data_IF_304523862733
#
_entry.id   IF_304523862733
#
_cell.length_a   1.000
_cell.length_b   1.000
_cell.length_c   1.000
_cell.angle_alpha   90.00
_cell.angle_beta   90.00
_cell.angle_gamma   90.00
#
_symmetry.space_group_name_H-M   'P 1'
#
loop_
_entity.id
_entity.type
_entity.pdbx_description
1 polymer ?
#
# COMPACT_ATOMS: atom_id res chain seq x y z
N UNK A 1 -7.70 2.82 9.67
CA UNK A 1 -6.77 2.10 9.36
C UNK A 1 -6.64 2.46 7.64
N UNK A 2 -5.41 2.70 7.11
CA UNK A 2 -5.54 2.95 5.69
C UNK A 2 -5.23 1.77 5.06
N UNK A 3 -5.97 1.42 4.02
CA UNK A 3 -6.52 -0.03 3.25
C UNK A 3 -6.36 0.16 1.84
N UNK A 4 -5.93 -0.99 1.41
CA UNK A 4 -5.35 -0.70 -0.47
C UNK A 4 -6.40 -0.32 -1.36
N UNK A 5 -7.70 -0.22 -0.59
CA UNK A 5 -8.47 0.49 -1.67
C UNK A 5 -8.78 1.86 -1.69
N UNK A 6 -7.92 2.60 -0.75
CA UNK A 6 -7.43 4.51 -0.54
C UNK A 6 -6.41 4.58 -1.60
N UNK A 7 -6.07 3.50 -2.27
CA UNK A 7 -5.02 4.03 -3.47
C UNK A 7 -5.53 3.25 -4.90
N UNK A 8 -6.55 2.91 -5.34
CA UNK A 8 -6.92 2.34 -6.34
C UNK A 8 -7.08 2.95 -7.77
N UNK A 9 -6.93 4.49 -7.54
CA UNK A 9 -6.36 5.43 -8.67
C UNK A 9 -5.09 5.45 -8.94
N UNK A 10 -3.80 4.46 -8.43
CA UNK A 10 -2.74 4.24 -8.19
C UNK A 10 -2.35 2.84 -8.45
N UNK A 11 -3.50 2.01 -9.12
CA UNK A 11 -3.21 0.87 -9.80
C UNK A 11 -2.93 0.45 -10.68
N UNK A 12 -2.27 -0.08 -11.41
CA UNK A 12 -2.50 -0.70 -12.77
C UNK A 12 -3.34 -1.13 -13.25
N UNK A 13 -3.55 -1.56 -14.63
CA UNK A 13 -5.13 -2.26 -14.89
C UNK A 13 -5.06 -3.89 -14.25
N UNK A 14 -3.95 -4.57 -14.74
CA UNK A 14 -3.49 -5.60 -14.48
C UNK A 14 -4.13 -6.26 -12.89
N UNK A 15 -4.08 -5.04 -12.16
CA UNK A 15 -3.98 -5.34 -10.48
C UNK A 15 -5.09 -4.83 -10.52
N UNK A 16 -6.39 -3.98 -10.67
CA UNK A 16 -7.65 -3.69 -10.67
C UNK A 16 -8.75 -4.82 -11.21
N UNK A 17 -7.91 -5.67 -12.22
CA UNK A 17 -8.32 -6.88 -12.39
C UNK A 17 -8.72 -7.88 -11.48
N UNK A 18 -7.44 -8.23 -10.65
CA UNK A 18 -6.91 -9.05 -9.60
C UNK A 18 -7.59 -8.37 -8.51
N UNK A 19 -8.13 -7.49 -8.21
CA UNK A 19 -8.63 -6.66 -7.16
C UNK A 19 -10.21 -6.94 -7.57
N UNK A 20 -10.96 -7.49 -9.00
CA UNK A 20 -12.33 -7.41 -8.85
C UNK A 20 -12.56 -8.83 -9.00
N UNK A 21 -11.01 -9.66 -8.97
CA UNK A 21 -11.56 -11.28 -8.91
C UNK A 21 -11.19 -12.04 -7.65
N UNK A 22 -10.82 -11.39 -6.64
CA UNK A 22 -10.32 -11.68 -5.40
C UNK A 22 -10.09 -10.85 -4.11
N UNK A 23 -10.75 -9.27 -4.44
CA UNK A 23 -10.60 -8.20 -3.54
C UNK A 23 -9.06 -7.56 -3.16
N UNK A 24 -9.72 -6.41 -2.54
CA UNK A 24 -8.28 -5.46 -1.94
C UNK A 24 -7.12 -6.62 -1.37
N UNK A 25 -7.35 -7.16 -0.70
CA UNK A 25 -6.64 -7.83 0.69
C UNK A 25 -6.29 -8.71 0.13
N UNK A 26 -6.40 -9.88 -0.96
CA UNK A 26 -6.04 -10.46 -1.63
C UNK A 26 -5.26 -10.09 -2.43
N UNK A 27 -5.36 -9.63 -2.79
CA UNK A 27 -4.31 -8.41 -4.10
C UNK A 27 -3.09 -8.03 -3.11
N UNK A 28 -3.35 -7.23 -2.30
CA UNK A 28 -2.55 -6.47 -1.61
C UNK A 28 -1.26 -7.32 -1.19
N UNK A 29 -1.79 -8.69 -0.82
CA UNK A 29 -0.63 -10.15 -0.32
C UNK A 29 0.03 -10.42 -1.50
N UNK A 30 -0.98 -10.68 -2.54
CA UNK A 30 -0.10 -10.76 -3.82
C UNK A 30 0.84 -10.07 -4.70
N UNK A 31 0.56 -8.54 -4.29
CA UNK A 31 1.30 -7.71 -4.93
C UNK A 31 2.72 -7.32 -3.49
N UNK A 32 2.46 -7.65 -2.22
CA UNK A 32 3.51 -7.85 -1.00
C UNK A 32 4.93 -8.99 -1.55
N UNK A 33 4.23 -9.89 -1.62
CA UNK A 33 4.49 -11.28 -1.95
C UNK A 33 5.61 -11.19 -3.23
N UNK A 34 5.19 -11.64 -4.50
CA UNK A 34 5.44 -11.12 -5.62
C UNK A 34 5.61 -10.22 -6.20
N UNK A 35 5.17 -9.29 -6.32
CA UNK A 35 5.41 -7.81 -7.18
C UNK A 35 6.99 -7.56 -7.49
N UNK A 36 7.23 -7.25 -8.62
CA UNK A 36 8.08 -7.61 -9.67
C UNK A 36 8.87 -8.44 -10.09
N UNK A 37 7.97 -9.43 -9.92
CA UNK A 37 8.09 -11.06 -10.95
C UNK A 37 6.78 -11.35 -12.45
N UNK A 38 7.49 -11.62 -13.02
CA UNK A 38 6.29 -12.45 -14.09
C UNK A 38 6.27 -13.88 -13.51
N UNK A 39 4.65 -13.70 -13.05
CA UNK A 39 4.19 -15.14 -12.37
C UNK A 39 3.56 -15.78 -13.20
N UNK A 40 3.69 -16.67 -13.91
CA UNK A 40 3.03 -18.06 -14.63
C UNK A 40 1.71 -18.91 -13.53
N UNK A 41 0.49 -18.22 -14.41
CA UNK A 41 -0.72 -18.87 -13.53
C UNK A 41 -1.13 -20.40 -14.26
N UNK A 42 -0.22 -21.29 -14.13
CA UNK A 42 -0.02 -22.75 -14.40
C UNK A 42 -0.11 -23.68 -13.40
N UNK A 43 -1.25 -24.79 -13.72
CA UNK A 43 -1.26 -26.20 -12.61
C UNK A 43 0.06 -26.37 -12.69
N UNK A 44 0.99 -26.08 -12.43
CA UNK A 44 2.69 -26.57 -12.63
C UNK A 44 3.30 -26.70 -11.11
N UNK A 45 3.76 -27.57 -10.86
CA UNK A 45 4.23 -28.01 -8.92
C UNK A 45 4.83 -26.76 -8.32
N UNK A 46 5.23 -25.73 -9.22
CA UNK A 46 6.00 -24.43 -8.65
C UNK A 46 5.36 -23.07 -8.17
N UNK A 47 4.54 -22.81 -9.40
CA UNK A 47 3.45 -21.56 -9.38
C UNK A 47 2.39 -21.47 -8.17
N UNK A 48 1.37 -22.24 -8.80
CA UNK A 48 -0.09 -22.60 -8.27
C UNK A 48 0.26 -23.38 -6.33
N UNK A 49 0.96 -24.02 -5.78
CA UNK A 49 1.43 -24.12 -4.82
C UNK A 49 1.50 -22.62 -3.67
N UNK A 50 2.34 -22.17 -4.47
CA UNK A 50 2.80 -20.57 -3.83
C UNK A 50 2.10 -20.01 -3.81
N UNK A 51 1.13 -19.69 -4.81
CA UNK A 51 0.13 -18.72 -4.70
C UNK A 51 -1.31 -19.72 -3.53
N UNK A 52 -1.56 -20.52 -3.98
CA UNK A 52 -2.39 -21.62 -2.84
C UNK A 52 -1.76 -21.57 -1.25
N UNK A 53 -0.55 -21.27 -1.01
CA UNK A 53 0.28 -20.75 0.46
C UNK A 53 -0.52 -19.60 0.87
N UNK A 54 -0.13 -18.61 -0.16
CA UNK A 54 -0.24 -16.75 0.20
C UNK A 54 -1.82 -16.74 0.24
N UNK A 55 -2.49 -17.20 -0.50
CA UNK A 55 -4.14 -16.73 -0.63
C UNK A 55 -5.25 -17.49 -0.34
N UNK A 56 -4.80 -18.85 -0.13
CA UNK A 56 -5.89 -19.92 -0.01
C UNK A 56 -5.91 -20.57 -1.54
N UNK A 57 -6.93 -21.94 -1.63
CA UNK A 57 -6.95 -22.73 -2.85
C UNK A 57 -8.19 -21.88 -3.66
N UNK A 58 -9.54 -21.30 -3.20
CA UNK A 58 -10.34 -20.66 -4.02
C UNK A 58 -9.91 -19.67 -4.92
N UNK A 59 -9.29 -18.55 -4.17
CA UNK A 59 -8.88 -17.37 -4.94
C UNK A 59 -7.70 -18.02 -6.01
N UNK A 60 -6.68 -18.84 -5.50
CA UNK A 60 -6.04 -19.10 -6.58
C UNK A 60 -6.01 -20.10 -7.32
N UNK A 61 -7.49 -20.53 -7.37
CA UNK A 61 -8.02 -21.13 -8.76
C UNK A 61 -8.62 -20.05 -9.79
N UNK A 62 -9.34 -19.31 -8.68
CA UNK A 62 -10.05 -17.98 -9.49
C UNK A 62 -8.91 -17.72 -10.16
N UNK A 63 -7.86 -16.68 -9.89
CA UNK A 63 -7.14 -16.33 -10.73
C UNK A 63 -6.31 -17.13 -11.63
N UNK A 64 -5.89 -18.45 -11.32
CA UNK A 64 -5.54 -19.58 -12.32
C UNK A 64 -6.71 -19.55 -13.83
N UNK A 65 -7.69 -19.46 -13.21
CA UNK A 65 -8.82 -19.53 -14.16
C UNK A 65 -8.90 -18.53 -15.02
N UNK A 66 -9.03 -17.69 -14.53
CA UNK A 66 -9.11 -16.26 -15.25
C UNK A 66 -7.83 -15.89 -16.50
N UNK A 67 -6.41 -16.24 -15.90
CA UNK A 67 -5.05 -15.70 -16.58
C UNK A 67 -4.73 -16.87 -17.45
N UNK A 68 -5.18 -18.07 -17.34
CA UNK A 68 -5.23 -19.14 -18.58
C UNK A 68 -4.06 -20.05 -18.57
N UNK A 69 -2.74 -19.72 -17.70
CA UNK A 69 -1.71 -20.40 -17.78
C UNK A 69 -0.85 -19.41 -18.76
N UNK A 70 -1.04 -17.99 -18.75
CA UNK A 70 -0.25 -16.53 -19.10
C UNK A 70 0.47 -16.69 -18.10
N UNK A 71 1.86 -15.82 -18.41
CA UNK A 71 2.74 -15.38 -18.00
C UNK A 71 2.79 -13.72 -17.45
N UNK A 72 2.02 -13.29 -16.17
CA UNK A 72 1.70 -12.00 -16.21
C UNK A 72 2.50 -11.30 -15.37
N UNK A 73 3.47 -10.37 -15.90
CA UNK A 73 3.68 -9.60 -15.12
C UNK A 73 2.62 -8.93 -14.06
N UNK A 74 3.68 -9.23 -12.26
CA UNK A 74 3.09 -8.54 -11.08
C UNK A 74 3.26 -7.35 -10.95
N UNK A 75 3.09 -6.11 -11.30
CA UNK A 75 3.59 -4.79 -10.87
C UNK A 75 3.94 -4.83 -9.27
N UNK A 76 4.79 -3.92 -8.91
CA UNK A 76 5.41 -3.60 -7.57
C UNK A 76 4.15 -2.77 -6.58
N UNK A 77 3.45 -2.27 -7.80
CA UNK A 77 2.78 -0.85 -7.15
C UNK A 77 3.42 0.60 -6.23
N UNK A 78 4.88 0.08 -6.46
CA UNK A 78 5.72 1.34 -5.73
C UNK A 78 4.73 2.40 -5.30
N UNK A 79 4.27 3.61 -5.79
CA UNK A 79 3.53 4.16 -6.31
C UNK A 79 2.71 4.53 -5.00
N UNK A 80 1.65 3.33 -5.13
CA UNK A 80 0.26 3.12 -4.29
C UNK A 80 1.03 2.52 -3.18
N UNK A 81 1.61 1.51 -2.78
CA UNK A 81 2.12 1.24 -1.07
C UNK A 81 3.21 2.61 -0.74
N UNK A 82 3.85 3.25 -1.62
CA UNK A 82 4.77 4.63 -0.79
C UNK A 82 3.24 5.22 -0.11
N UNK A 83 2.11 5.67 -1.15
CA UNK A 83 0.93 6.47 -0.71
C UNK A 83 0.86 6.37 0.34
N UNK A 84 0.51 4.63 0.77
CA UNK A 84 -0.49 3.99 2.10
C UNK A 84 0.93 4.36 3.13
N UNK A 85 1.95 3.96 2.88
CA UNK A 85 2.48 4.71 3.93
C UNK A 85 2.73 5.45 4.26
N UNK A 86 2.71 6.62 3.96
CA UNK A 86 3.13 8.09 4.21
C UNK A 86 1.50 8.63 4.76
N UNK A 87 0.47 7.85 4.23
CA UNK A 87 -0.77 8.33 4.79
C UNK A 87 -1.08 7.96 6.13
N UNK A 88 -0.20 6.43 6.38
CA UNK A 88 -0.64 5.53 7.83
C UNK A 88 0.76 6.57 8.56
N UNK A 89 1.70 7.00 7.76
CA UNK A 89 3.14 8.02 9.05
C UNK A 89 2.03 9.27 9.65
N UNK A 90 1.59 9.62 8.48
CA UNK A 90 0.24 11.08 8.57
C UNK A 90 -0.84 10.66 9.70
N UNK A 91 -1.31 9.79 9.65
CA UNK A 91 -2.06 9.68 10.94
C UNK A 91 -1.78 9.66 12.65
N UNK A 92 -0.99 8.56 12.23
CA UNK A 92 -0.06 8.25 13.65
C UNK A 92 0.92 9.54 13.59
N UNK A 93 1.44 10.21 12.98
CA UNK A 93 1.95 11.46 13.78
C UNK A 93 0.60 12.61 14.78
N UNK A 94 -0.32 12.47 13.81
CA UNK A 94 -1.65 13.64 13.88
C UNK A 94 -1.62 12.85 15.78
N UNK A 95 -2.05 11.79 15.55
CA UNK A 95 -2.67 10.85 16.68
C UNK A 95 -1.42 11.05 17.98
N UNK A 96 -0.41 10.73 17.70
CA UNK A 96 0.65 11.18 18.95
C UNK A 96 1.10 13.10 19.44
N UNK A 97 0.70 13.69 18.80
CA UNK A 97 0.84 15.35 18.55
C UNK A 97 -0.66 15.87 19.31
N UNK A 98 -1.57 15.48 18.91
CA UNK A 98 -2.82 15.92 18.94
C UNK A 98 -3.60 15.28 20.17
N UNK A 99 -3.26 14.00 19.78
CA UNK A 99 -4.62 13.23 20.82
C UNK A 99 -3.61 12.75 22.20
N UNK A 100 -2.08 12.55 21.83
CA UNK A 100 -1.19 11.88 22.68
C UNK A 100 -0.30 13.03 23.50
N UNK A 101 -0.52 14.38 22.71
CA UNK A 101 0.28 15.33 23.33
C UNK A 101 1.23 15.36 23.67
N UNK A 102 1.93 14.50 22.65
CA UNK A 102 3.80 14.48 22.42
C UNK A 102 3.96 15.78 21.81
N UNK A 103 5.10 16.03 21.40
CA UNK A 103 5.76 17.05 20.50
C UNK A 103 5.92 17.02 19.18
N UNK A 104 6.28 17.02 17.94
CA UNK A 104 6.49 16.44 16.98
C UNK A 104 7.93 16.10 16.76
N UNK A 105 8.91 16.60 17.22
CA UNK A 105 10.35 15.98 17.70
C UNK A 105 10.01 14.56 18.21
N UNK A 106 9.54 14.27 19.42
CA UNK A 106 9.25 13.41 19.87
C UNK A 106 8.72 12.09 19.39
N UNK A 107 7.60 12.34 18.62
CA UNK A 107 6.66 11.71 17.80
C UNK A 107 7.36 11.29 16.67
N UNK A 108 8.71 11.85 15.93
CA UNK A 108 9.23 11.45 14.75
C UNK A 108 10.81 10.44 15.41
N UNK A 109 10.66 10.53 16.49
CA UNK A 109 12.35 9.84 17.07
C UNK A 109 11.10 8.29 17.32
N UNK A 110 10.29 8.17 17.42
CA UNK A 110 9.23 6.89 17.69
C UNK A 110 9.14 6.13 16.17
N UNK A 111 8.80 7.60 15.46
CA UNK A 111 7.95 7.04 13.87
C UNK A 111 9.08 6.83 12.88
N UNK A 112 10.02 7.72 12.51
CA UNK A 112 11.26 7.13 11.64
C UNK A 112 11.63 5.78 11.41
N UNK A 113 12.47 5.53 12.54
CA UNK A 113 13.01 3.86 12.87
C UNK A 113 11.57 2.84 12.36
N UNK A 114 9.88 3.34 12.76
CA UNK A 114 8.81 2.21 12.44
C UNK A 114 9.09 2.27 10.99
N UNK A 115 9.09 3.59 10.38
CA UNK A 115 8.74 3.36 9.03
C UNK A 115 9.75 3.94 7.74
N UNK A 116 11.05 3.38 8.42
CA UNK A 116 12.32 2.86 7.80
C UNK A 116 12.22 4.29 6.88
N UNK A 117 12.35 5.48 7.77
CA UNK A 117 12.40 6.82 7.12
C UNK A 117 13.40 8.04 7.81
N UNK A 118 14.35 8.32 7.30
CA UNK A 118 15.13 9.86 7.37
C UNK A 118 14.12 10.75 8.19
N UNK A 119 14.83 11.40 9.51
CA UNK A 119 14.07 12.41 10.17
C UNK A 119 13.43 13.22 9.21
N UNK A 120 14.27 13.65 7.71
CA UNK A 120 13.90 14.61 6.90
C UNK A 120 13.08 14.08 6.17
N UNK A 121 12.75 13.06 5.66
CA UNK A 121 11.55 11.87 4.55
C UNK A 121 10.69 12.42 5.70
N UNK A 122 10.32 11.43 6.39
CA UNK A 122 9.18 11.94 7.36
C UNK A 122 8.18 13.12 7.65
N UNK A 123 9.57 14.58 7.98
CA UNK A 123 9.30 15.59 8.07
C UNK A 123 8.64 16.36 6.79
N UNK A 124 9.51 15.85 5.37
CA UNK A 124 8.56 16.34 4.39
C UNK A 124 7.63 15.58 4.16
N UNK A 125 7.32 14.40 4.25
CA UNK A 125 5.87 14.01 4.13
C UNK A 125 4.97 14.57 5.08
N UNK A 126 4.96 14.74 6.13
CA UNK A 126 3.67 15.06 6.85
C UNK A 126 4.12 16.93 6.57
N UNK A 127 4.79 17.58 6.30
CA UNK A 127 4.69 19.21 5.43
C UNK A 127 4.07 19.12 4.26
N UNK A 128 4.08 18.34 3.31
CA UNK A 128 3.33 17.95 2.09
C UNK A 128 1.91 17.70 2.51
N UNK A 129 1.91 17.00 3.64
CA UNK A 129 0.10 16.62 3.95
C UNK A 129 -0.44 17.89 4.66
N UNK A 130 -0.04 18.21 5.23
CA UNK A 130 -0.61 19.55 5.57
C UNK A 130 -0.96 20.86 4.70
N UNK A 131 0.74 20.80 3.51
CA UNK A 131 -0.13 22.06 2.25
C UNK A 131 -1.24 21.60 1.35
N UNK A 132 -1.46 19.83 1.48
CA UNK A 132 -2.75 19.44 0.43
C UNK A 132 -3.34 19.25 1.01
N UNK A 133 -3.50 19.93 2.54
CA UNK A 133 -5.02 19.25 3.04
C UNK A 133 -5.80 20.89 2.93
N UNK A 134 -7.31 20.46 2.82
CA UNK A 134 -8.20 21.71 2.09
C UNK A 134 -8.49 22.57 2.91
N UNK A 135 -7.65 22.24 4.21
CA UNK A 135 -8.31 23.56 5.66
C UNK A 135 -6.94 24.41 5.79
N UNK A 136 -5.58 24.20 4.57
CA UNK A 136 -4.90 24.90 4.85
C UNK A 136 -5.28 26.09 3.69
N UNK A 137 -6.59 26.23 3.19
CA UNK A 137 -6.83 27.59 2.32
C UNK A 137 -7.01 28.57 3.49
N UNK A 138 -6.18 29.49 3.75
CA UNK A 138 -6.35 30.74 4.07
C UNK A 138 -6.48 30.95 5.89
N UNK A 139 -5.05 31.25 6.09
CA UNK A 139 -5.00 32.19 7.06
C UNK A 139 -3.69 32.86 7.05
N UNK A 140 -3.72 33.94 6.21
CA UNK A 140 -3.46 35.19 6.38
C UNK A 140 -3.36 36.36 5.64
N UNK A 141 -5.04 37.12 5.98
CA UNK A 141 -4.82 38.52 5.51
C UNK A 141 -6.00 39.22 7.04
N UNK A 142 -5.21 40.06 7.23
CA UNK A 142 -5.49 40.93 8.79
C UNK A 142 -5.14 40.35 10.08
#
# INVERSE_FOLDING_TARGET
MNHFEDVADCLPPVVLEMVDLVGFEVTEKIIRHFGGVCFLFSDGAIYFPRLKALIGLENATTLRQYFKSEEVYIPRCDVALRTLRNTRLVNEFLMRTQVEGKSGRAAMLDLCPKYALSDRQAWEIVRNAQRNSPLATQSSLF
#
